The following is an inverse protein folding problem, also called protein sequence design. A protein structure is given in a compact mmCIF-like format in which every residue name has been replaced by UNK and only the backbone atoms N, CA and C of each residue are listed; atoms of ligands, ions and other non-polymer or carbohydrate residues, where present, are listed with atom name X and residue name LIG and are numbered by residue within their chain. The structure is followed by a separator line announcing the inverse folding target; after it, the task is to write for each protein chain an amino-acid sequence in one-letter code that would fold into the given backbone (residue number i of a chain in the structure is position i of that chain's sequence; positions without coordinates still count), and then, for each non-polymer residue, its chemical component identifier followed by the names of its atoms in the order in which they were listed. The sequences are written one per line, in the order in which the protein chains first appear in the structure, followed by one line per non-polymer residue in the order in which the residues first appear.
data_IF_824211617984
#
_entry.id   IF_824211617984
#
_cell.length_a   1.000
_cell.length_b   1.000
_cell.length_c   1.000
_cell.angle_alpha   90.00
_cell.angle_beta   90.00
_cell.angle_gamma   90.00
#
_symmetry.space_group_name_H-M   'P 1'
#
loop_
_entity.id
_entity.type
_entity.pdbx_description
1 polymer ?
#
# COMPACT_ATOMS: atom_id res chain seq x y z
N UNK A 1 16.53 2.23 -1.61
CA UNK A 1 15.86 1.51 -2.33
C UNK A 1 15.45 -0.12 -2.05
N UNK A 2 16.07 -0.40 -0.63
CA UNK A 2 16.12 -1.96 -0.18
C UNK A 2 15.37 -2.19 0.91
N UNK A 3 13.77 -1.62 1.04
CA UNK A 3 13.06 -1.72 2.12
C UNK A 3 12.21 -2.97 2.11
N UNK A 4 11.95 -3.43 0.81
CA UNK A 4 11.14 -4.60 0.40
C UNK A 4 11.88 -5.56 -0.31
N UNK A 5 13.39 -5.64 -0.28
CA UNK A 5 14.07 -6.95 -0.64
C UNK A 5 14.48 -8.29 -0.10
N UNK A 6 13.73 -9.31 -0.96
CA UNK A 6 13.51 -10.26 -0.01
C UNK A 6 12.32 -10.99 0.14
N UNK A 7 11.06 -9.97 0.19
CA UNK A 7 9.68 -10.41 0.48
C UNK A 7 9.45 -11.10 -1.20
N UNK A 8 8.40 -11.67 -0.92
CA UNK A 8 7.25 -12.34 -2.78
C UNK A 8 6.72 -11.28 -2.67
N UNK A 9 6.43 -10.71 -3.36
CA UNK A 9 5.07 -9.75 -3.64
C UNK A 9 4.15 -10.46 -4.27
N UNK A 10 2.32 -10.69 -3.37
CA UNK A 10 1.91 -11.19 -3.71
C UNK A 10 0.83 -10.27 -4.15
N UNK A 11 0.70 -9.13 -4.06
CA UNK A 11 0.11 -8.18 -4.43
C UNK A 11 0.52 -6.93 -4.63
N UNK A 12 0.26 -6.47 -5.47
CA UNK A 12 0.75 -4.78 -5.63
C UNK A 12 0.16 -3.99 -6.76
N UNK A 13 -0.80 -2.93 -6.11
CA UNK A 13 -2.08 -2.49 -6.98
C UNK A 13 -2.03 -0.46 -6.78
N UNK A 14 -2.17 -0.03 -7.33
CA UNK A 14 -2.25 1.55 -7.28
C UNK A 14 -3.80 1.73 -7.68
N UNK A 15 -4.77 2.70 -7.67
CA UNK A 15 -5.89 3.17 -7.31
C UNK A 15 -5.94 4.54 -6.57
N UNK A 16 -7.15 5.03 -6.95
CA UNK A 16 -7.98 6.57 -6.17
C UNK A 16 -8.59 6.51 -5.72
N UNK A 17 -9.08 6.79 -4.23
CA UNK A 17 -10.38 6.56 -3.40
C UNK A 17 -10.18 7.56 -2.57
N UNK A 18 -11.82 8.25 -2.88
CA UNK A 18 -11.85 8.83 -1.11
C UNK A 18 -11.90 8.18 -0.04
N UNK A 19 -10.95 8.75 1.36
CA UNK A 19 -10.72 8.21 2.31
C UNK A 19 -10.86 9.06 3.24
N UNK A 20 -11.44 8.66 4.68
CA UNK A 20 -11.95 9.14 5.24
C UNK A 20 -11.16 9.20 7.11
N UNK A 21 -10.03 9.35 6.88
CA UNK A 21 -9.13 8.69 7.94
C UNK A 21 -8.91 9.89 9.21
N UNK A 22 -9.70 9.99 10.14
CA UNK A 22 -9.06 10.93 10.70
C UNK A 22 -9.37 12.41 9.98
N UNK A 23 -8.98 12.94 10.91
CA UNK A 23 -9.13 14.95 10.69
C UNK A 23 -8.20 15.14 9.62
N UNK A 24 -7.17 14.32 9.35
CA UNK A 24 -5.87 14.93 8.45
C UNK A 24 -5.82 14.04 7.35
N UNK A 25 -6.59 12.69 6.97
CA UNK A 25 -6.71 12.27 5.44
C UNK A 25 -8.00 11.94 4.81
N UNK A 26 -8.91 13.29 4.21
CA UNK A 26 -10.20 12.89 4.03
C UNK A 26 -10.20 13.88 2.95
N UNK A 27 -10.74 12.95 1.77
CA UNK A 27 -10.73 13.05 0.63
C UNK A 27 -9.63 12.36 -0.46
N UNK A 28 -10.09 12.72 -1.40
CA UNK A 28 -9.00 11.64 -2.96
C UNK A 28 -7.81 11.78 -2.67
N UNK A 29 -7.29 10.61 -2.58
CA UNK A 29 -6.13 9.77 -2.05
C UNK A 29 -5.83 9.01 -3.50
N UNK A 30 -4.62 9.00 -3.59
CA UNK A 30 -3.85 7.96 -4.65
C UNK A 30 -3.40 7.08 -3.41
N UNK A 31 -3.30 5.95 -3.58
CA UNK A 31 -3.35 4.12 -2.63
C UNK A 31 -2.76 3.61 -3.15
N UNK A 32 -1.85 2.53 -2.46
CA UNK A 32 -1.23 1.39 -3.05
C UNK A 32 -1.19 0.52 -2.06
N UNK A 33 -1.99 -0.95 -2.68
CA UNK A 33 -2.21 -1.94 -1.84
C UNK A 33 -1.12 -3.26 -1.37
N UNK A 34 -0.27 -3.35 -0.93
CA UNK A 34 0.68 -3.98 -0.90
C UNK A 34 1.15 -4.84 0.12
N UNK A 35 0.66 -6.74 -0.75
CA UNK A 35 0.50 -7.62 0.27
C UNK A 35 2.24 -8.27 -0.49
N UNK A 36 3.08 -8.34 0.86
CA UNK A 36 3.84 -9.18 0.76
C UNK A 36 4.11 -10.70 1.34
N UNK A 37 4.72 -11.66 0.98
CA UNK A 37 4.97 -12.42 1.84
C UNK A 37 6.55 -12.45 2.76
N UNK A 38 6.93 -12.52 3.86
CA UNK A 38 8.24 -12.97 3.93
C UNK A 38 8.80 -14.74 3.57
N UNK A 39 9.72 -14.94 2.88
CA UNK A 39 10.15 -16.94 2.60
C UNK A 39 10.60 -17.25 4.07
N UNK A 40 10.27 -18.37 4.39
CA UNK A 40 11.01 -18.86 5.42
C UNK A 40 12.42 -18.82 5.76
#
# INVERSE_FOLDING_TARGET
ADRFNGLEILHLAEYEAELSEGSRHVGQSALIDFVARKPM
#
